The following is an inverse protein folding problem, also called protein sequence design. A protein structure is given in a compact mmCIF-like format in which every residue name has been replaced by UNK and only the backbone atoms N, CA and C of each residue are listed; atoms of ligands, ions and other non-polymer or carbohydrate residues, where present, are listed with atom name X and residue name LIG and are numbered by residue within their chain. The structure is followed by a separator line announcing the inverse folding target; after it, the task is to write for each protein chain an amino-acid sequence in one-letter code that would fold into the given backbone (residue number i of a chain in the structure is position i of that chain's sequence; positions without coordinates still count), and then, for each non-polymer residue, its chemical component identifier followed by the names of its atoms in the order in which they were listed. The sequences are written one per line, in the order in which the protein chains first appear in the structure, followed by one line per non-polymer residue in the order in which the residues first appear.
data_IF_353299307328
#
_entry.id   IF_353299307328
#
_cell.length_a   1.000
_cell.length_b   1.000
_cell.length_c   1.000
_cell.angle_alpha   90.00
_cell.angle_beta   90.00
_cell.angle_gamma   90.00
#
_symmetry.space_group_name_H-M   'P 1'
#
loop_
_entity.id
_entity.type
_entity.pdbx_description
1 polymer ?
#
# COMPACT_ATOMS: atom_id res chain seq x y z
N UNK A 1 25.19 11.47 20.30
CA UNK A 1 24.26 12.18 18.76
C UNK A 1 24.96 13.52 19.02
N UNK A 2 24.90 13.99 17.77
CA UNK A 2 25.56 15.29 17.27
C UNK A 2 24.59 16.25 17.85
N UNK A 3 24.39 17.56 18.68
CA UNK A 3 23.87 18.16 19.34
C UNK A 3 23.44 19.11 18.14
N UNK A 4 23.52 18.75 16.88
CA UNK A 4 23.17 19.82 15.81
C UNK A 4 22.45 18.92 14.58
N UNK A 5 21.78 17.62 14.86
CA UNK A 5 20.87 17.17 14.09
C UNK A 5 19.52 17.89 14.47
N UNK A 6 18.77 18.18 12.90
CA UNK A 6 17.57 18.67 13.23
C UNK A 6 16.48 17.74 12.51
N UNK A 7 14.81 17.35 12.77
CA UNK A 7 14.34 16.26 12.78
C UNK A 7 13.05 16.98 11.86
N UNK A 8 12.90 16.94 11.10
CA UNK A 8 11.29 17.58 9.76
C UNK A 8 11.08 16.13 10.10
N UNK A 9 9.13 16.96 10.45
CA UNK A 9 8.06 15.61 10.69
C UNK A 9 7.14 16.16 9.52
N UNK A 10 6.83 15.48 8.46
CA UNK A 10 5.99 15.91 7.19
C UNK A 10 4.62 14.74 7.74
N UNK A 11 3.25 15.68 7.68
CA UNK A 11 2.49 14.59 7.37
C UNK A 11 0.85 15.63 7.38
N UNK A 12 -0.29 14.68 7.46
CA UNK A 12 -1.55 15.63 7.55
C UNK A 12 -2.57 14.09 8.63
N UNK A 13 -2.83 15.09 9.07
CA UNK A 13 -3.62 14.74 10.57
C UNK A 13 -5.12 14.21 10.12
N UNK A 14 -5.84 14.87 9.10
CA UNK A 14 -6.96 14.42 8.36
C UNK A 14 -6.54 13.22 7.56
N UNK A 15 -5.22 12.76 7.15
CA UNK A 15 -5.10 11.57 6.76
C UNK A 15 -5.73 9.87 8.02
N UNK A 16 -4.88 8.76 7.74
CA UNK A 16 -5.02 8.06 8.22
C UNK A 16 -3.96 8.06 9.52
N UNK A 17 -3.72 7.68 10.73
CA UNK A 17 -2.97 7.43 11.72
C UNK A 17 -2.19 6.03 11.12
N UNK A 18 -0.97 5.58 12.19
CA UNK A 18 -0.69 4.47 11.83
C UNK A 18 -1.29 3.56 12.63
N UNK A 19 -1.19 2.72 12.07
CA UNK A 19 -2.19 1.08 12.32
C UNK A 19 -2.23 0.99 13.81
N UNK A 20 -3.08 1.10 14.50
CA UNK A 20 -3.67 0.80 16.15
C UNK A 20 -3.16 1.67 16.62
N UNK A 21 -3.44 3.35 16.31
CA UNK A 21 -3.48 4.37 16.85
C UNK A 21 -4.20 5.47 16.40
N UNK A 22 -4.82 6.29 17.52
CA UNK A 22 -5.97 6.71 17.17
C UNK A 22 -5.07 8.34 16.44
N UNK A 23 -3.93 8.91 16.55
CA UNK A 23 -3.30 9.79 16.09
C UNK A 23 -1.74 9.59 15.83
N UNK A 24 -1.02 10.10 14.82
CA UNK A 24 0.32 10.22 14.59
C UNK A 24 1.14 10.69 15.99
N UNK A 25 2.03 9.86 16.48
CA UNK A 25 2.59 10.48 17.66
C UNK A 25 3.76 11.54 16.89
N UNK A 26 4.69 11.19 16.20
CA UNK A 26 5.12 12.21 15.41
C UNK A 26 4.93 13.66 15.20
N UNK A 27 3.43 13.97 15.09
CA UNK A 27 2.47 15.06 14.39
C UNK A 27 2.42 15.66 15.84
N UNK A 28 2.35 15.34 16.90
CA UNK A 28 2.03 15.69 18.13
C UNK A 28 2.87 16.90 18.64
N UNK A 29 2.99 18.03 18.50
CA UNK A 29 4.17 18.73 19.21
C UNK A 29 4.44 18.47 20.87
N UNK A 30 3.28 18.55 21.47
CA UNK A 30 3.14 18.34 23.14
C UNK A 30 3.74 17.07 23.60
N UNK A 31 3.60 15.77 22.84
CA UNK A 31 4.14 14.42 22.50
C UNK A 31 5.67 14.87 22.67
N UNK A 32 5.90 15.35 21.42
CA UNK A 32 7.90 15.12 21.20
C UNK A 32 8.91 16.14 22.29
N UNK A 33 7.51 17.05 22.53
CA UNK A 33 8.12 17.92 23.69
C UNK A 33 8.36 17.05 25.27
N UNK A 34 7.01 16.85 25.53
CA UNK A 34 7.12 15.70 27.02
C UNK A 34 7.67 14.73 27.07
N UNK A 35 7.76 13.75 25.91
CA UNK A 35 8.57 12.26 26.08
C UNK A 35 10.12 12.38 25.50
N UNK A 36 10.63 13.71 24.61
CA UNK A 36 12.12 13.49 24.27
C UNK A 36 12.54 14.79 24.41
N UNK A 37 12.33 15.50 25.12
CA UNK A 37 12.38 16.47 25.62
C UNK A 37 12.85 17.73 24.52
N UNK A 38 12.53 17.57 22.88
CA UNK A 38 12.13 18.54 21.88
C UNK A 38 11.99 19.72 22.09
N UNK A 39 13.12 20.56 20.95
CA UNK A 39 11.98 22.10 21.15
C UNK A 39 11.60 21.80 19.48
N UNK A 40 10.38 21.82 19.65
CA UNK A 40 9.67 21.89 18.18
C UNK A 40 8.93 23.24 17.91
N UNK A 41 8.84 23.26 16.23
CA UNK A 41 8.33 24.15 15.97
C UNK A 41 7.15 23.51 14.72
N UNK A 42 6.01 24.55 14.65
CA UNK A 42 5.11 23.68 13.86
C UNK A 42 4.62 24.75 12.94
N UNK A 43 4.35 24.51 11.60
CA UNK A 43 3.90 25.12 10.35
C UNK A 43 2.62 24.37 9.90
N UNK A 44 1.86 24.75 9.40
CA UNK A 44 0.61 24.31 8.48
C UNK A 44 1.13 24.30 6.83
N UNK A 45 0.38 23.42 6.11
CA UNK A 45 0.81 24.48 5.01
C UNK A 45 -0.88 24.31 4.46
N UNK A 46 -1.13 25.19 3.54
CA UNK A 46 -2.95 25.21 3.88
C UNK A 46 -3.27 25.34 1.93
N UNK A 47 -2.53 25.24 1.24
CA UNK A 47 -2.41 25.53 0.09
C UNK A 47 -2.55 24.13 -0.53
N UNK A 48 -3.18 23.95 -1.70
CA UNK A 48 -2.91 22.27 -2.65
C UNK A 48 -2.51 22.98 -4.03
N UNK A 49 -1.86 22.95 -4.19
CA UNK A 49 -0.90 22.82 -5.31
C UNK A 49 -1.12 21.74 -6.53
N UNK A 50 -1.73 20.19 -6.07
CA UNK A 50 -1.91 19.24 -7.34
C UNK A 50 -3.02 19.06 -7.61
N UNK A 51 -3.84 20.10 -7.84
CA UNK A 51 -4.99 19.57 -8.52
C UNK A 51 -5.84 21.01 -9.01
N UNK A 52 -6.16 21.06 -10.12
CA UNK A 52 -7.27 22.57 -10.87
C UNK A 52 -8.09 22.64 -9.76
N UNK A 53 -7.82 24.09 -10.11
CA UNK A 53 -8.95 25.07 -9.27
C UNK A 53 -10.70 24.40 -9.36
N UNK A 54 -10.99 23.42 -10.24
CA UNK A 54 -12.07 23.13 -10.71
C UNK A 54 -12.60 21.48 -10.43
N UNK A 55 -11.42 20.99 -9.70
CA UNK A 55 -11.22 19.57 -9.37
C UNK A 55 -12.62 18.98 -8.03
N UNK A 56 -12.96 17.93 -9.08
CA UNK A 56 -14.11 17.66 -8.03
C UNK A 56 -13.41 16.71 -6.97
N UNK A 57 -12.49 15.60 -7.23
CA UNK A 57 -11.31 15.35 -6.28
C UNK A 57 -10.70 16.13 -4.98
N UNK A 58 -10.68 17.83 -5.61
CA UNK A 58 -9.84 18.39 -4.86
C UNK A 58 -11.52 19.30 -3.41
N UNK A 59 -12.68 19.33 -4.62
CA UNK A 59 -13.53 20.02 -3.46
C UNK A 59 -13.89 19.09 -2.69
N UNK A 60 -13.94 17.58 -3.26
CA UNK A 60 -15.11 16.16 -1.90
C UNK A 60 -13.72 16.17 -0.98
N UNK A 61 -12.05 16.27 -1.23
CA UNK A 61 -11.33 15.95 -0.25
C UNK A 61 -11.17 16.91 0.66
N UNK A 62 -11.55 18.47 0.33
CA UNK A 62 -11.90 20.04 0.99
C UNK A 62 -12.69 19.60 1.81
N UNK A 63 -13.73 19.19 1.51
CA UNK A 63 -15.38 19.33 2.60
C UNK A 63 -15.16 18.04 3.39
N UNK A 64 -14.37 16.87 3.50
CA UNK A 64 -13.83 15.59 4.05
C UNK A 64 -13.22 16.09 4.98
N UNK A 65 -12.08 17.22 5.03
CA UNK A 65 -10.94 17.67 5.72
C UNK A 65 -11.82 18.81 6.49
N UNK A 66 -12.37 19.42 6.08
CA UNK A 66 -13.43 20.51 7.30
C UNK A 66 -14.09 19.76 8.21
N UNK A 67 -15.02 18.79 7.51
CA UNK A 67 -15.70 18.41 8.04
C UNK A 67 -15.42 16.88 9.64
N UNK A 68 -14.23 16.74 9.26
CA UNK A 68 -12.98 16.14 10.43
C UNK A 68 -12.52 17.22 11.54
N UNK A 69 -11.83 18.33 10.65
CA UNK A 69 -11.97 19.64 11.67
C UNK A 69 -12.83 19.51 12.77
N UNK A 70 -13.72 20.09 12.05
CA UNK A 70 -15.12 20.67 12.20
C UNK A 70 -15.62 19.80 13.69
N UNK A 71 -15.13 18.54 13.72
CA UNK A 71 -15.64 16.99 14.70
C UNK A 71 -16.76 16.88 14.26
N UNK A 72 -17.45 16.53 13.14
CA UNK A 72 -18.33 17.03 12.41
C UNK A 72 -18.68 15.09 11.63
N UNK A 73 -19.18 14.16 12.98
CA UNK A 73 -19.13 13.11 12.16
C UNK A 73 -20.45 12.22 11.50
N UNK A 74 -20.75 13.10 10.47
CA UNK A 74 -21.70 12.35 9.89
C UNK A 74 -21.52 11.92 8.86
N UNK A 75 -22.42 11.51 7.88
CA UNK A 75 -22.40 10.65 6.49
C UNK A 75 -21.78 12.32 5.63
N UNK A 76 -20.84 12.04 4.89
CA UNK A 76 -20.23 12.74 3.63
C UNK A 76 -21.06 12.69 2.72
N UNK A 77 -21.51 13.80 1.97
CA UNK A 77 -22.32 14.59 0.89
C UNK A 77 -21.56 14.75 -0.15
N UNK A 78 -21.20 13.74 -1.17
CA UNK A 78 -19.57 14.29 -2.36
C UNK A 78 -20.86 14.53 -3.39
N UNK A 79 -20.43 15.57 -3.95
CA UNK A 79 -20.18 16.40 -5.03
C UNK A 79 -19.94 15.58 -6.73
N UNK A 80 -20.85 14.88 -7.39
CA UNK A 80 -20.27 14.56 -8.86
C UNK A 80 -20.82 15.64 -10.00
N UNK A 81 -21.95 16.09 -9.79
CA UNK A 81 -21.93 16.55 -11.28
C UNK A 81 -21.02 18.09 -11.31
N UNK A 82 -20.84 18.10 -12.84
CA UNK A 82 -20.47 18.92 -13.31
C UNK A 82 -18.54 18.94 -12.91
N UNK A 83 -18.05 17.56 -12.28
CA UNK A 83 -16.75 17.14 -12.29
C UNK A 83 -16.27 16.45 -13.86
N UNK A 84 -14.94 16.56 -14.37
CA UNK A 84 -14.50 15.45 -14.97
C UNK A 84 -13.40 14.44 -14.43
N UNK A 85 -13.04 14.93 -13.43
CA UNK A 85 -12.17 13.86 -12.71
C UNK A 85 -13.06 12.84 -11.32
N UNK A 86 -13.87 13.34 -10.88
CA UNK A 86 -15.07 12.55 -9.87
C UNK A 86 -16.17 12.13 -10.18
N UNK A 87 -16.15 10.58 -10.36
CA UNK A 87 -17.48 9.94 -10.61
C UNK A 87 -17.51 8.89 -9.78
N UNK A 88 -19.33 8.66 -9.43
CA UNK A 88 -19.51 7.07 -8.91
C UNK A 88 -19.25 6.01 -10.34
N UNK A 89 -19.18 4.74 -9.90
CA UNK A 89 -19.41 3.61 -11.37
C UNK A 89 -20.21 2.52 -10.13
N UNK A 90 -21.15 1.86 -11.10
CA UNK A 90 -21.73 0.93 -10.58
C UNK A 90 -21.03 -0.95 -10.59
N UNK A 91 -20.83 -1.93 -10.07
CA UNK A 91 -20.38 -2.85 -10.48
C UNK A 91 -20.49 -3.53 -11.85
N UNK A 92 -21.57 -3.22 -12.65
CA UNK A 92 -21.51 -3.71 -14.14
C UNK A 92 -21.07 -2.68 -14.84
N UNK A 93 -20.04 -1.73 -14.70
CA UNK A 93 -19.44 -0.64 -15.67
C UNK A 93 -17.90 -0.93 -15.12
N UNK A 94 -17.61 -1.50 -13.73
CA UNK A 94 -16.33 -1.64 -13.06
C UNK A 94 -15.76 -1.73 -14.38
N UNK A 95 -15.54 -3.40 -15.18
CA UNK A 95 -14.25 -4.03 -15.94
C UNK A 95 -13.64 -2.82 -17.22
N UNK A 96 -15.32 -2.22 -17.48
CA UNK A 96 -15.13 -1.63 -18.35
C UNK A 96 -14.40 -0.32 -17.96
N UNK A 97 -14.65 0.55 -16.97
CA UNK A 97 -14.00 1.89 -16.37
C UNK A 97 -12.58 0.45 -15.43
N UNK A 98 -11.77 0.19 -15.63
CA UNK A 98 -10.84 -0.73 -15.33
C UNK A 98 -9.66 -0.78 -16.35
N UNK A 99 -10.31 -1.56 -17.48
CA UNK A 99 -9.92 -1.33 -19.02
C UNK A 99 -9.63 -0.50 -19.51
N UNK A 100 -10.56 0.76 -19.18
CA UNK A 100 -10.49 2.21 -19.98
C UNK A 100 -9.36 2.91 -19.08
N UNK A 101 -8.78 2.68 -17.96
CA UNK A 101 -8.07 3.18 -17.25
C UNK A 101 -6.87 2.39 -17.50
N UNK A 102 -6.67 1.17 -17.68
CA UNK A 102 -5.58 0.45 -17.55
C UNK A 102 -4.80 0.94 -19.24
N UNK A 103 -5.35 1.36 -20.28
CA UNK A 103 -6.01 1.19 -21.22
C UNK A 103 -5.32 3.19 -21.76
N UNK A 104 -5.66 3.83 -20.94
CA UNK A 104 -5.11 5.11 -20.72
C UNK A 104 -3.94 5.57 -20.01
N UNK A 105 -3.99 4.79 -19.09
CA UNK A 105 -2.73 5.64 -18.05
C UNK A 105 -1.97 4.48 -17.33
N UNK A 106 -2.14 3.35 -18.05
CA UNK A 106 -1.32 2.01 -17.48
C UNK A 106 -1.69 1.46 -16.42
N UNK A 107 -1.57 0.15 -16.36
CA UNK A 107 -1.71 -0.78 -14.93
C UNK A 107 -0.78 -0.04 -13.62
N UNK A 108 0.23 0.81 -14.02
CA UNK A 108 0.94 1.27 -12.74
C UNK A 108 0.45 2.02 -12.30
N UNK A 109 -0.09 2.94 -12.84
CA UNK A 109 -0.83 4.47 -12.45
C UNK A 109 -2.82 4.36 -12.44
N UNK A 110 -2.85 2.97 -12.22
CA UNK A 110 -4.06 2.49 -11.94
C UNK A 110 -4.51 1.86 -10.31
N UNK A 111 -4.98 1.84 -9.24
CA UNK A 111 -5.58 1.60 -8.42
C UNK A 111 -6.60 1.31 -7.71
N UNK A 112 -6.99 0.48 -7.17
CA UNK A 112 -8.39 0.20 -6.52
C UNK A 112 -7.66 -0.05 -5.05
N UNK A 113 -8.47 0.76 -4.56
CA UNK A 113 -8.76 1.27 -3.03
C UNK A 113 -9.10 0.57 -2.27
N UNK A 114 -9.13 -0.33 -1.17
CA UNK A 114 -10.31 -1.17 -0.23
C UNK A 114 -9.93 -0.90 1.21
N UNK A 115 -10.61 -1.30 1.82
CA UNK A 115 -10.66 -0.94 3.31
C UNK A 115 -9.90 -2.56 4.09
N UNK A 116 -10.56 -3.72 3.37
CA UNK A 116 -9.55 -4.72 3.88
C UNK A 116 -8.70 -5.58 3.28
N UNK A 117 -8.04 -6.20 3.41
CA UNK A 117 -6.68 -7.32 2.57
C UNK A 117 -7.57 -8.48 2.08
N UNK A 118 -8.58 -8.94 2.63
CA UNK A 118 -10.11 -9.54 2.05
C UNK A 118 -10.18 -9.60 0.69
N UNK A 119 -11.15 -7.63 0.64
CA UNK A 119 -11.31 -7.45 -0.40
C UNK A 119 -10.49 -7.17 -1.79
N UNK A 120 -9.32 -6.45 -1.24
CA UNK A 120 -8.38 -6.09 -2.09
C UNK A 120 -7.55 -7.82 -2.20
N UNK A 121 -7.46 -8.90 -2.12
CA UNK A 121 -7.43 -10.36 -2.52
C UNK A 121 -8.40 -10.39 -3.80
N UNK A 122 -9.50 -9.99 -3.26
CA UNK A 122 -10.86 -10.61 -4.08
C UNK A 122 -10.43 -9.97 -5.30
N UNK A 123 -10.49 -8.63 -5.18
CA UNK A 123 -10.40 -7.55 -6.66
C UNK A 123 -9.21 -7.80 -7.22
N UNK A 124 -8.03 -8.37 -6.96
CA UNK A 124 -6.67 -8.75 -7.72
C UNK A 124 -6.86 -10.13 -8.27
N UNK A 125 -7.66 -10.85 -7.11
CA UNK A 125 -8.17 -12.16 -8.17
C UNK A 125 -8.79 -11.73 -9.24
N UNK A 126 -10.17 -11.38 -9.16
CA UNK A 126 -10.79 -11.04 -10.28
C UNK A 126 -10.09 -10.16 -11.49
N UNK A 127 -9.23 -9.71 -11.04
CA UNK A 127 -8.54 -8.19 -12.36
C UNK A 127 -7.26 -9.44 -13.12
N UNK A 128 -6.99 -10.04 -12.08
CA UNK A 128 -6.33 -11.24 -13.21
C UNK A 128 -6.99 -11.91 -13.72
N UNK A 129 -8.10 -12.43 -13.56
CA UNK A 129 -8.62 -13.85 -14.15
C UNK A 129 -9.70 -13.14 -15.34
N UNK A 130 -10.25 -11.63 -15.41
CA UNK A 130 -11.40 -11.28 -15.70
C UNK A 130 -10.58 -10.46 -16.87
N UNK A 131 -10.15 -9.64 -16.42
CA UNK A 131 -9.20 -8.59 -17.46
C UNK A 131 -7.70 -8.44 -18.17
N UNK A 132 -7.08 -9.51 -17.14
CA UNK A 132 -5.99 -9.43 -17.20
C UNK A 132 -5.80 -10.91 -18.47
N UNK A 133 -6.75 -12.09 -18.20
CA UNK A 133 -6.75 -13.69 -18.63
C UNK A 133 -5.77 -13.94 -17.79
N UNK A 134 -5.25 -13.97 -16.90
CA UNK A 134 -4.11 -14.82 -16.57
C UNK A 134 -4.87 -16.01 -15.46
N UNK A 135 -4.42 -17.48 -15.58
CA UNK A 135 -4.95 -18.34 -15.12
C UNK A 135 -3.55 -18.87 -14.22
N UNK A 136 -2.28 -18.66 -13.87
CA UNK A 136 -1.21 -19.18 -13.58
C UNK A 136 -1.21 -18.53 -12.21
N UNK A 137 -0.99 -18.97 -11.28
CA UNK A 137 -0.94 -18.83 -10.11
C UNK A 137 -0.43 -17.14 -9.71
N UNK A 138 0.75 -17.30 -10.16
CA UNK A 138 1.98 -15.71 -10.56
C UNK A 138 2.02 -15.72 -12.12
N UNK A 139 2.49 -14.53 -12.56
CA UNK A 139 2.88 -14.53 -13.79
C UNK A 139 3.45 -13.46 -14.25
N UNK A 140 4.41 -13.48 -15.44
CA UNK A 140 5.01 -12.39 -16.21
C UNK A 140 4.60 -11.21 -16.10
N UNK A 141 4.94 -10.19 -15.95
CA UNK A 141 4.03 -8.63 -16.23
C UNK A 141 3.31 -8.64 -15.11
N UNK A 142 2.68 -9.58 -14.07
CA UNK A 142 2.41 -9.34 -12.54
C UNK A 142 2.39 -8.03 -12.01
N UNK A 143 1.99 -7.56 -11.51
CA UNK A 143 2.22 -5.86 -10.21
C UNK A 143 2.43 -6.53 -8.82
N UNK A 144 3.54 -6.86 -8.57
CA UNK A 144 3.60 -6.86 -6.64
C UNK A 144 4.23 -5.77 -6.19
N UNK A 145 3.67 -5.52 -4.88
CA UNK A 145 3.52 -4.82 -3.54
C UNK A 145 4.63 -5.67 -2.62
N UNK A 146 5.78 -4.77 -1.85
CA UNK A 146 6.76 -5.79 -1.00
C UNK A 146 5.73 -4.88 -0.17
N UNK A 147 5.89 -6.38 1.06
CA UNK A 147 4.90 -5.63 1.93
C UNK A 147 5.71 -6.10 3.52
N UNK A 148 6.80 -6.23 3.20
CA UNK A 148 7.88 -5.97 4.64
C UNK A 148 9.51 -5.70 3.77
N UNK A 149 10.04 -4.70 4.70
CA UNK A 149 11.28 -3.80 4.39
C UNK A 149 12.25 -5.70 4.14
N UNK A 150 12.88 -4.87 3.24
CA UNK A 150 13.74 -6.00 2.79
C UNK A 150 15.43 -5.93 2.78
N UNK A 151 16.46 -6.33 3.46
CA UNK A 151 17.82 -5.40 3.22
C UNK A 151 19.04 -6.76 2.43
N UNK A 152 18.42 -7.31 1.77
CA UNK A 152 18.77 -8.33 1.44
C UNK A 152 19.24 -8.84 0.01
N UNK A 153 18.21 -8.15 -0.74
CA UNK A 153 18.27 -8.23 -2.56
C UNK A 153 18.47 -7.67 -3.30
N UNK A 154 18.56 -6.51 -2.73
CA UNK A 154 19.21 -5.04 -3.67
C UNK A 154 20.21 -5.24 -4.08
N UNK A 155 20.93 -4.82 -5.44
CA UNK A 155 21.99 -4.76 -5.53
C UNK A 155 23.05 -4.08 -5.57
N UNK A 156 24.50 -4.43 -4.46
CA UNK A 156 24.82 -3.25 -4.56
C UNK A 156 25.19 -1.64 -5.41
N UNK A 157 24.88 -2.10 -6.76
CA UNK A 157 24.56 -1.24 -7.59
C UNK A 157 23.45 -0.12 -7.98
N UNK A 158 22.38 -0.64 -6.96
CA UNK A 158 21.55 0.49 -6.74
C UNK A 158 21.28 1.62 -5.99
N UNK A 159 20.85 2.46 -6.61
CA UNK A 159 20.72 3.62 -5.47
C UNK A 159 19.71 3.36 -3.99
N UNK A 160 20.07 3.01 -3.68
CA UNK A 160 19.43 2.51 -2.14
C UNK A 160 19.79 1.71 -0.83
N UNK A 161 19.44 1.74 0.09
CA UNK A 161 20.20 0.62 1.01
C UNK A 161 19.19 -0.78 1.40
N UNK A 162 18.04 -0.91 0.88
CA UNK A 162 16.72 -1.91 1.15
C UNK A 162 15.60 -1.31 -0.09
N UNK A 163 14.93 -2.89 -0.09
CA UNK A 163 13.40 -2.84 -0.55
C UNK A 163 12.38 -2.50 -0.05
N UNK A 164 11.81 -1.06 0.07
CA UNK A 164 11.25 -0.57 1.48
C UNK A 164 9.14 -1.43 1.24
N UNK A 165 8.62 -1.97 2.33
CA UNK A 165 7.46 -1.91 2.36
C UNK A 165 6.42 -0.63 1.76
N UNK A 166 5.71 -1.05 0.59
CA UNK A 166 5.19 -0.43 -0.09
C UNK A 166 5.83 -0.29 -1.23
N UNK A 167 6.68 -0.60 -1.76
CA UNK A 167 7.94 -0.55 -3.32
C UNK A 167 6.51 -1.81 -3.87
N UNK A 168 6.31 -0.70 -5.47
CA UNK A 168 5.73 -1.80 -6.53
C UNK A 168 6.76 -2.23 -7.28
N UNK A 169 6.29 -3.82 -7.49
CA UNK A 169 7.89 -4.25 -8.64
C UNK A 169 6.84 -5.10 -9.72
N UNK A 170 7.18 -5.12 -10.98
CA UNK A 170 6.78 -5.44 -11.78
C UNK A 170 7.42 -6.98 -12.40
N UNK A 171 6.51 -8.00 -12.31
CA UNK A 171 7.06 -9.27 -12.45
C UNK A 171 7.69 -9.30 -14.05
N UNK A 172 8.96 -9.78 -14.19
CA UNK A 172 9.72 -9.75 -15.28
C UNK A 172 9.85 -10.89 -15.94
N UNK A 173 10.04 -12.05 -14.84
CA UNK A 173 10.19 -13.60 -14.88
C UNK A 173 9.99 -13.88 -14.03
N UNK A 174 9.23 -15.67 -13.81
CA UNK A 174 8.89 -16.75 -12.37
C UNK A 174 10.09 -17.62 -13.04
N UNK A 175 10.34 -18.33 -11.89
CA UNK A 175 10.87 -20.02 -12.14
C UNK A 175 11.22 -20.55 -10.74
N UNK A 176 11.72 -21.98 -10.73
CA UNK A 176 12.45 -22.39 -9.51
C UNK A 176 10.97 -22.86 -8.85
N UNK A 177 9.63 -22.56 -8.75
CA UNK A 177 8.79 -22.96 -7.87
C UNK A 177 8.96 -24.28 -7.10
N UNK A 178 9.03 -23.72 -5.84
CA UNK A 178 9.22 -24.98 -4.81
C UNK A 178 8.29 -25.09 -3.17
N UNK A 179 7.98 -25.98 -2.75
CA UNK A 179 7.40 -26.12 -1.46
C UNK A 179 8.72 -26.26 -0.09
N UNK A 180 9.40 -25.27 0.53
CA UNK A 180 10.08 -25.60 1.79
C UNK A 180 9.71 -24.79 2.95
N UNK A 181 9.78 -25.59 3.70
CA UNK A 181 9.79 -25.20 5.44
C UNK A 181 8.38 -25.06 5.67
N UNK A 182 7.14 -25.23 4.90
CA UNK A 182 6.00 -25.44 5.00
C UNK A 182 5.59 -24.34 4.56
N UNK A 183 6.16 -23.63 3.51
CA UNK A 183 5.58 -22.31 2.61
C UNK A 183 6.31 -22.18 0.91
N UNK A 184 5.62 -22.07 0.22
CA UNK A 184 5.84 -22.01 -1.28
C UNK A 184 6.56 -20.91 -1.56
N UNK A 185 7.77 -20.93 -2.15
CA UNK A 185 8.67 -20.30 -2.62
C UNK A 185 8.42 -20.02 -4.53
N UNK A 186 9.49 -19.11 -5.15
CA UNK A 186 9.79 -18.90 -6.69
C UNK A 186 10.98 -17.89 -6.57
N UNK A 187 11.59 -17.91 -7.73
CA UNK A 187 12.59 -17.31 -7.93
C UNK A 187 12.43 -15.91 -8.93
N UNK A 188 12.28 -14.99 -8.43
CA UNK A 188 11.73 -13.99 -9.39
C UNK A 188 12.89 -13.07 -9.64
N UNK A 189 12.21 -12.44 -10.96
CA UNK A 189 13.48 -11.15 -11.78
C UNK A 189 12.26 -9.82 -11.61
N UNK A 190 12.31 -9.02 -10.62
CA UNK A 190 11.58 -7.98 -10.21
C UNK A 190 12.30 -6.96 -10.93
N UNK A 191 11.31 -5.73 -11.22
CA UNK A 191 11.60 -4.66 -11.86
C UNK A 191 11.02 -3.54 -10.63
N UNK A 192 11.71 -2.73 -10.43
CA UNK A 192 10.78 -1.92 -9.17
C UNK A 192 10.12 -0.44 -10.22
N UNK A 193 9.50 -0.08 -10.12
CA UNK A 193 8.53 0.84 -10.92
C UNK A 193 8.77 2.52 -11.01
N UNK A 194 9.30 2.44 -10.08
CA UNK A 194 9.29 3.97 -9.50
C UNK A 194 11.27 4.38 -9.86
N UNK A 195 11.73 2.97 -10.22
CA UNK A 195 13.18 2.80 -10.21
C UNK A 195 13.34 2.35 -11.40
N UNK A 196 12.77 2.64 -12.64
CA UNK A 196 13.01 1.60 -13.63
C UNK A 196 14.25 2.08 -14.67
N UNK A 197 15.08 2.44 -14.26
CA UNK A 197 16.67 2.66 -14.65
C UNK A 197 17.57 1.71 -14.00
N UNK A 198 17.03 1.49 -12.65
CA UNK A 198 18.06 0.34 -11.99
C UNK A 198 17.68 -1.39 -11.94
N UNK A 199 18.75 -1.82 -11.96
CA UNK A 199 19.51 -3.60 -12.24
C UNK A 199 17.49 -4.05 -11.69
N UNK A 200 17.53 -5.05 -12.87
CA UNK A 200 16.59 -6.31 -12.47
C UNK A 200 16.75 -7.05 -11.20
N UNK A 201 16.19 -6.63 -9.82
CA UNK A 201 16.26 -7.65 -8.76
C UNK A 201 16.09 -9.28 -9.14
N UNK A 202 16.87 -9.93 -8.66
CA UNK A 202 16.98 -11.54 -8.80
C UNK A 202 16.09 -11.87 -7.24
N UNK A 203 15.10 -12.11 -6.72
CA UNK A 203 14.92 -12.12 -5.61
C UNK A 203 13.86 -13.59 -5.28
N UNK A 204 14.31 -14.36 -4.42
CA UNK A 204 13.36 -15.53 -3.73
C UNK A 204 12.06 -14.86 -3.00
N UNK A 205 10.93 -14.82 -4.08
CA UNK A 205 9.81 -14.48 -3.07
C UNK A 205 8.85 -16.09 -2.13
N UNK A 206 7.81 -15.10 -1.30
CA UNK A 206 7.05 -16.16 -0.53
C UNK A 206 5.80 -16.00 -1.43
N UNK A 207 5.18 -17.16 -2.08
CA UNK A 207 3.94 -16.80 -2.77
C UNK A 207 2.79 -17.17 -1.70
N UNK A 208 2.71 -17.65 -0.84
CA UNK A 208 1.57 -17.83 0.25
C UNK A 208 0.96 -16.68 0.97
N UNK A 209 2.10 -15.26 0.31
CA UNK A 209 1.42 -13.93 1.04
C UNK A 209 1.08 -13.57 0.03
N UNK A 210 0.47 -13.81 -1.38
CA UNK A 210 -0.14 -13.24 -2.20
C UNK A 210 -1.50 -13.49 -2.44
N UNK A 211 -2.20 -14.49 -1.61
CA UNK A 211 -3.40 -14.67 -1.38
C UNK A 211 -4.40 -14.51 -0.23
N UNK A 212 -2.90 -14.63 0.71
CA UNK A 212 -3.53 -14.28 2.20
C UNK A 212 -4.45 -13.09 2.68
N UNK A 213 -5.57 -13.33 3.45
CA UNK A 213 -5.94 -11.90 4.11
C UNK A 213 -5.09 -11.67 4.84
N UNK A 214 -3.82 -11.84 5.33
CA UNK A 214 -2.99 -10.74 6.19
C UNK A 214 -2.06 -10.36 5.34
N UNK A 215 -1.76 -8.84 6.27
CA UNK A 215 -1.09 -8.06 5.49
C UNK A 215 0.77 -8.37 4.64
N UNK A 216 0.95 -9.99 5.56
CA UNK A 216 2.00 -10.11 5.84
C UNK A 216 2.60 -11.77 6.74
N UNK A 217 3.53 -12.56 6.84
CA UNK A 217 3.36 -13.64 7.44
C UNK A 217 3.11 -13.30 8.69
N UNK A 218 2.27 -14.44 9.53
CA UNK A 218 2.51 -13.59 10.90
C UNK A 218 3.26 -14.38 11.76
N UNK A 219 3.50 -13.65 12.77
CA UNK A 219 5.10 -13.57 14.12
C UNK A 219 4.95 -15.36 14.22
N UNK A 220 4.29 -16.53 14.21
CA UNK A 220 4.17 -17.39 13.96
C UNK A 220 4.55 -18.26 13.25
N UNK A 221 4.61 -17.89 11.46
CA UNK A 221 4.87 -18.35 10.62
C UNK A 221 6.52 -18.03 10.18
N UNK A 222 6.80 -16.64 10.55
CA UNK A 222 8.02 -16.12 10.70
C UNK A 222 8.88 -16.82 11.66
N UNK A 223 8.50 -17.14 12.81
CA UNK A 223 9.26 -17.81 13.30
C UNK A 223 9.57 -18.91 13.37
N UNK A 224 8.55 -19.96 12.75
CA UNK A 224 8.72 -21.21 11.98
C UNK A 224 9.67 -20.85 11.38
N UNK A 225 9.40 -20.44 10.26
CA UNK A 225 10.76 -20.32 9.29
C UNK A 225 12.01 -19.90 9.30
N UNK A 226 11.83 -19.08 10.74
CA UNK A 226 13.44 -18.68 11.59
C UNK A 226 13.86 -20.29 11.87
N UNK A 227 13.08 -20.74 13.16
CA UNK A 227 13.53 -22.49 13.05
C UNK A 227 13.91 -23.39 12.19
N UNK A 228 13.36 -23.73 11.23
CA UNK A 228 12.85 -24.49 10.09
C UNK A 228 14.68 -24.31 9.73
N UNK A 229 15.14 -23.19 8.89
CA UNK A 229 16.04 -22.40 8.01
C UNK A 229 17.04 -22.36 9.27
N UNK A 230 17.12 -22.67 10.93
CA UNK A 230 18.09 -22.77 11.40
C UNK A 230 18.73 -24.31 11.75
N UNK A 231 17.30 -25.20 11.69
CA UNK A 231 18.16 -26.39 11.39
C UNK A 231 19.36 -26.72 10.23
N UNK A 232 18.78 -26.44 9.30
CA UNK A 232 19.84 -26.56 8.07
C UNK A 232 21.08 -26.69 8.39
N UNK A 233 21.36 -25.24 9.42
CA UNK A 233 22.91 -24.53 10.01
C UNK A 233 22.81 -25.41 11.53
N UNK A 234 22.21 -26.61 11.82
CA UNK A 234 22.75 -26.54 12.76
C UNK A 234 24.07 -27.47 13.13
N UNK A 235 25.02 -27.99 12.21
CA UNK A 235 25.93 -28.66 12.29
C UNK A 235 27.51 -27.45 12.85
N UNK A 236 26.74 -26.09 12.44
CA UNK A 236 27.69 -25.14 12.53
C UNK A 236 27.71 -25.05 14.27
N UNK A 237 28.85 -25.47 14.79
CA UNK A 237 29.01 -25.19 16.50
C UNK A 237 29.05 -23.77 16.83
N UNK A 238 29.63 -23.01 15.96
CA UNK A 238 29.80 -21.53 16.32
C UNK A 238 28.17 -20.39 16.60
N UNK A 239 27.96 -20.37 17.25
CA UNK A 239 26.67 -19.31 17.57
C UNK A 239 26.36 -18.15 16.47
N UNK A 240 28.11 -17.07 16.31
CA UNK A 240 27.86 -16.39 15.88
C UNK A 240 27.97 -16.70 13.60
N UNK A 241 29.04 -17.43 14.27
CA UNK A 241 28.32 -17.75 12.31
C UNK A 241 27.30 -18.79 12.05
N UNK A 242 26.80 -18.89 12.70
CA UNK A 242 25.10 -19.64 12.72
C UNK A 242 24.37 -19.07 12.42
N UNK A 243 24.27 -17.82 13.62
CA UNK A 243 23.35 -16.57 13.04
C UNK A 243 23.66 -15.73 11.68
N UNK A 244 24.55 -15.54 11.32
CA UNK A 244 25.41 -15.31 10.11
C UNK A 244 25.25 -15.68 8.80
N UNK A 245 25.08 -16.91 8.89
CA UNK A 245 24.55 -17.80 7.78
C UNK A 245 22.87 -17.92 7.44
N UNK A 246 22.52 -17.46 8.88
CA UNK A 246 20.30 -17.60 8.74
C UNK A 246 20.54 -16.31 8.01
N UNK A 247 21.27 -15.61 8.51
CA UNK A 247 20.81 -13.32 8.12
C UNK A 247 21.39 -13.42 6.46
N UNK A 248 21.66 -14.51 6.50
CA UNK A 248 22.00 -14.57 4.78
C UNK A 248 21.19 -15.40 3.80
N UNK A 249 20.50 -16.66 4.01
CA UNK A 249 20.02 -17.19 3.64
C UNK A 249 18.61 -16.77 2.42
N UNK A 250 18.97 -17.38 1.49
CA UNK A 250 17.57 -16.55 0.65
C UNK A 250 16.11 -16.73 0.59
N UNK A 251 15.99 -18.33 1.25
CA UNK A 251 14.65 -18.33 2.05
C UNK A 251 14.03 -17.79 3.26
N UNK A 252 15.17 -17.40 3.88
CA UNK A 252 14.95 -16.34 5.51
C UNK A 252 14.44 -14.87 4.81
N UNK A 253 15.47 -14.46 3.88
CA UNK A 253 15.17 -13.16 3.74
C UNK A 253 14.12 -12.92 2.15
N UNK A 254 13.17 -14.33 1.69
CA UNK A 254 12.40 -14.46 0.89
C UNK A 254 11.55 -12.95 0.85
N UNK A 255 11.48 -12.35 0.02
CA UNK A 255 10.19 -11.08 -0.29
C UNK A 255 9.01 -11.45 -0.08
N UNK A 256 8.25 -10.58 1.12
CA UNK A 256 7.12 -11.13 1.15
C UNK A 256 6.59 -10.22 0.45
N UNK A 257 5.37 -10.35 -0.60
CA UNK A 257 4.57 -9.90 -1.52
C UNK A 257 3.37 -10.19 -1.66
N UNK A 258 2.65 -9.26 -2.00
CA UNK A 258 0.88 -9.53 -2.78
C UNK A 258 1.04 -8.85 -4.17
N UNK A 259 -0.27 -9.13 -4.84
CA UNK A 259 -0.53 -8.29 -6.05
C UNK A 259 -1.19 -6.87 -5.56
N UNK A 260 -0.62 -6.00 -6.57
CA UNK A 260 -1.05 -4.10 -6.27
C UNK A 260 -1.77 -3.80 -7.44
N UNK A 261 -2.92 -4.24 -7.98
CA UNK A 261 -3.87 -3.52 -8.70
C UNK A 261 -4.90 -3.51 -7.91
N UNK A 262 -5.34 -3.91 -6.41
CA UNK A 262 -5.47 -3.14 -5.07
C UNK A 262 -5.55 -3.57 -4.11
N UNK A 263 -5.38 -2.49 -2.81
CA UNK A 263 -4.76 -2.87 -2.08
C UNK A 263 -5.29 -2.15 -0.90
N UNK A 264 -5.13 -2.16 0.09
CA UNK A 264 -5.92 -1.44 1.81
C UNK A 264 -5.11 0.27 1.47
N UNK A 265 -6.11 0.76 1.82
CA UNK A 265 -5.71 2.12 1.87
C UNK A 265 -4.59 2.33 2.74
N UNK A 266 -4.26 1.78 3.85
CA UNK A 266 -3.22 1.88 4.46
C UNK A 266 -1.35 2.04 3.43
N UNK A 267 -1.80 0.76 2.99
CA UNK A 267 -0.78 0.80 2.05
C UNK A 267 -0.36 1.27 0.40
N UNK A 268 -1.49 2.24 0.28
CA UNK A 268 -1.64 3.05 -0.47
C UNK A 268 -1.03 4.60 -0.04
N UNK A 269 -0.89 4.58 1.25
CA UNK A 269 -0.25 6.23 1.99
C UNK A 269 1.10 6.26 1.38
N UNK A 270 1.28 7.21 0.91
CA UNK A 270 2.99 7.99 0.22
C UNK A 270 2.80 7.90 -1.24
N UNK A 271 1.77 7.03 -2.21
CA UNK A 271 1.95 7.31 -3.24
C UNK A 271 0.79 7.71 -3.89
N UNK A 272 0.80 7.63 -5.36
CA UNK A 272 -0.49 8.66 -6.19
C UNK A 272 -0.51 8.19 -7.31
N UNK A 273 -1.80 7.88 -8.25
CA UNK A 273 -1.99 7.18 -9.21
C UNK A 273 -3.01 8.09 -10.25
N UNK A 274 -2.50 7.61 -11.25
CA UNK A 274 -3.20 8.79 -11.96
C UNK A 274 -4.78 8.51 -12.29
N UNK A 275 -5.18 7.24 -12.30
CA UNK A 275 -6.60 6.62 -11.98
C UNK A 275 -6.58 5.62 -10.29
N UNK A 276 -7.62 6.31 -9.60
CA UNK A 276 -8.21 5.78 -8.30
C UNK A 276 -9.58 5.03 -8.59
N UNK A 277 -9.79 4.00 -8.15
CA UNK A 277 -10.74 3.30 -7.63
C UNK A 277 -11.21 3.09 -6.10
N UNK A 278 -12.05 3.73 -5.27
CA UNK A 278 -12.09 3.42 -3.94
C UNK A 278 -13.24 2.59 -4.16
N UNK A 279 -13.29 1.23 -3.05
CA UNK A 279 -14.24 0.71 -3.11
C UNK A 279 -15.03 1.14 -1.75
N UNK A 280 -16.55 1.59 -1.46
CA UNK A 280 -17.48 1.49 0.09
C UNK A 280 -17.54 0.13 0.96
N UNK A 281 -16.66 0.49 1.68
CA UNK A 281 -16.37 -0.07 2.79
C UNK A 281 -17.85 -0.61 3.46
N UNK A 282 -18.05 -2.54 3.65
CA UNK A 282 -19.44 -2.31 4.64
C UNK A 282 -19.04 -0.94 6.09
N UNK A 283 -19.85 -0.83 6.78
CA UNK A 283 -20.10 -0.41 7.35
C UNK A 283 -21.05 -0.49 8.56
N UNK A 284 -20.68 -1.72 9.48
CA UNK A 284 -21.62 -1.99 10.55
C UNK A 284 -21.97 -1.40 11.66
N UNK A 285 -21.09 -0.44 12.16
CA UNK A 285 -21.44 0.78 13.23
C UNK A 285 -21.84 2.07 12.83
N UNK A 286 -21.52 2.10 11.33
CA UNK A 286 -22.13 3.10 11.46
C UNK A 286 -20.76 4.18 10.64
N UNK A 287 -20.72 5.84 10.09
CA UNK A 287 -19.62 6.53 9.77
C UNK A 287 -18.99 6.72 11.00
N UNK A 288 -17.86 7.13 11.52
CA UNK A 288 -16.59 7.06 12.41
C UNK A 288 -15.80 8.00 11.90
N UNK A 289 -14.80 8.55 12.58
CA UNK A 289 -13.59 9.77 12.37
C UNK A 289 -12.85 8.66 11.47
N UNK A 290 -12.67 7.60 11.98
CA UNK A 290 -11.84 6.57 11.36
C UNK A 290 -12.22 6.34 9.84
N UNK A 291 -13.12 6.14 9.37
CA UNK A 291 -14.28 6.10 8.19
C UNK A 291 -13.94 7.23 7.45
N UNK A 292 -14.09 8.53 8.21
CA UNK A 292 -13.91 10.07 7.19
C UNK A 292 -12.31 9.93 6.63
N UNK A 293 -11.65 9.23 7.61
CA UNK A 293 -10.07 9.77 7.56
C UNK A 293 -9.37 8.63 6.51
N UNK A 294 -10.28 7.53 6.78
CA UNK A 294 -10.14 6.33 5.67
C UNK A 294 -10.71 7.34 3.85
N UNK A 295 -11.55 7.39 3.82
CA UNK A 295 -12.13 8.12 2.53
C UNK A 295 -11.40 9.30 2.36
N UNK A 296 -10.99 9.89 3.25
CA UNK A 296 -9.98 11.61 2.83
C UNK A 296 -8.97 11.15 2.30
N UNK A 297 -8.01 9.66 2.89
CA UNK A 297 -6.82 9.37 2.47
C UNK A 297 -7.49 8.82 1.30
N UNK A 298 -8.29 8.17 0.96
CA UNK A 298 -7.96 7.25 -0.44
C UNK A 298 -8.74 7.94 -1.66
N UNK A 299 -9.72 9.02 -1.40
CA UNK A 299 -9.85 9.92 -2.58
C UNK A 299 -8.31 11.13 -2.75
N UNK A 300 -7.64 11.08 -1.96
CA UNK A 300 -6.50 11.93 -1.92
C UNK A 300 -5.04 11.17 -2.70
N UNK A 301 -5.53 9.80 -3.20
CA UNK A 301 -4.40 9.14 -4.18
C UNK A 301 -4.62 9.52 -5.19
N UNK A 302 -5.47 9.49 -5.57
CA UNK A 302 -5.92 10.12 -7.54
C UNK A 302 -5.36 11.48 -7.53
N UNK A 303 -4.74 11.42 -8.73
CA UNK A 303 -4.16 12.61 -9.75
C UNK A 303 -4.89 13.43 -10.56
N UNK A 304 -5.87 12.66 -11.40
CA UNK A 304 -6.62 12.64 -12.54
C UNK A 304 -7.97 12.09 -12.41
N UNK A 305 -8.31 10.92 -11.87
CA UNK A 305 -9.58 10.17 -11.95
C UNK A 305 -9.98 9.50 -10.83
N UNK A 306 -10.99 9.70 -10.07
CA UNK A 306 -11.09 8.80 -9.45
C UNK A 306 -13.09 8.25 -9.42
N UNK A 307 -12.63 7.09 -9.11
CA UNK A 307 -14.32 6.09 -9.08
C UNK A 307 -14.75 5.57 -7.71
N UNK A 308 -15.90 6.18 -7.40
CA UNK A 308 -16.32 5.66 -5.85
C UNK A 308 -17.53 4.37 -6.27
N UNK A 309 -16.49 3.75 -6.61
CA UNK A 309 -17.21 2.12 -6.59
C UNK A 309 -18.41 1.10 -5.20
N UNK A 310 -19.51 1.66 -5.54
CA UNK A 310 -20.51 0.33 -4.65
C UNK A 310 -21.08 1.78 -2.78
N UNK A 311 -20.73 2.68 -3.35
CA UNK A 311 -21.54 4.12 -2.65
C UNK A 311 -22.80 3.76 -3.10
N UNK A 312 -24.17 4.18 -2.23
CA UNK A 312 -25.07 4.47 -1.92
C UNK A 312 -25.58 5.84 -2.50
N UNK A 313 -26.94 6.31 -3.52
CA UNK A 313 -27.04 7.30 -3.85
C UNK A 313 -27.32 8.38 -2.37
N UNK A 314 -27.22 8.02 -1.11
CA UNK A 314 -27.46 8.99 -0.29
C UNK A 314 -26.33 9.45 0.20
N UNK A 315 -25.05 8.73 -0.38
CA UNK A 315 -23.85 9.73 -0.46
C UNK A 315 -23.30 11.34 -1.25
N UNK A 316 -24.61 10.89 -1.87
CA UNK A 316 -24.06 11.95 -3.50
C UNK A 316 -25.55 13.53 -2.93
N UNK A 317 -24.50 14.38 -3.89
CA UNK A 317 -25.73 15.46 -3.28
C UNK A 317 -26.43 15.64 -4.85
N UNK A 318 -28.41 15.66 -4.84
CA UNK A 318 -29.65 15.73 -5.02
C UNK A 318 -28.79 16.63 -7.00
#
# INVERSE_FOLDING_TARGET
SDSNCKILFLGDTAQLPPVGASESPALNPTYLQDHFGLKVFSAELKEVLRQEKKSGILENATALREQLLAENISKPSMQVKNFKDFFYITGEKLVDGINYAYDHFGMDETLIICRSNKNANLYNQQIRARILFREEFISSGDFLMVVKNNYHWLPESSDGEFIANGEIAKVIRIRNEQEMYGLKFADASLQLVDFPTQPIITAKIILDTLDSDSPALSNAQQKHLYEQVALDYSDIKNKSERLAKIKTDPYYNALQVKFSYAVTCHKSQGGQWHTVFVEQPYLPNGIDKEYLRWLYTAITRAKEKLYLIGFKDDFFEA
#
